data_IF_272314860774
#
_entry.id   IF_272314860774
#
_cell.length_a   1.000
_cell.length_b   1.000
_cell.length_c   1.000
_cell.angle_alpha   90.00
_cell.angle_beta   90.00
_cell.angle_gamma   90.00
#
_symmetry.space_group_name_H-M   'P 1'
#
loop_
_entity.id
_entity.type
_entity.pdbx_description
1 polymer ?
#
# COMPACT_ATOMS: atom_id res chain seq x y z
N UNK A 1 25.55 -1.13 -29.47
CA UNK A 1 25.42 -1.36 -27.80
C UNK A 1 24.02 -1.08 -27.43
N UNK A 2 24.04 -2.29 -26.57
CA UNK A 2 22.86 -2.68 -25.66
C UNK A 2 22.62 -1.55 -24.56
N UNK A 3 21.87 -0.73 -24.96
CA UNK A 3 21.71 0.18 -24.02
C UNK A 3 20.94 -0.38 -22.30
N UNK A 4 21.49 -0.50 -21.41
CA UNK A 4 21.01 -0.74 -20.19
C UNK A 4 19.44 -0.10 -19.98
N UNK A 5 18.48 -0.38 -19.93
CA UNK A 5 17.01 0.14 -20.00
C UNK A 5 17.19 0.20 -18.64
N UNK A 6 17.68 1.57 -18.13
CA UNK A 6 17.26 1.60 -16.54
C UNK A 6 16.36 1.64 -15.92
N UNK A 7 16.25 0.66 -15.30
CA UNK A 7 14.80 0.35 -14.69
C UNK A 7 13.97 2.10 -13.72
N UNK A 8 12.56 2.15 -13.92
CA UNK A 8 12.30 2.94 -13.47
C UNK A 8 12.30 2.53 -11.94
N UNK A 9 12.08 3.60 -11.16
CA UNK A 9 12.18 3.52 -9.79
C UNK A 9 10.72 2.36 -9.00
N UNK A 10 9.77 2.99 -10.16
CA UNK A 10 9.05 1.68 -9.79
C UNK A 10 8.71 0.17 -10.09
N UNK A 11 9.75 -0.01 -11.16
CA UNK A 11 9.90 -1.35 -11.31
C UNK A 11 10.61 -2.05 -10.17
N UNK A 12 11.88 -0.82 -9.70
CA UNK A 12 12.76 -1.54 -9.14
C UNK A 12 11.65 -1.96 -7.39
N UNK A 13 11.02 -1.09 -7.42
CA UNK A 13 10.24 -1.18 -5.71
C UNK A 13 9.23 -2.57 -5.95
N UNK A 14 8.57 -2.61 -7.48
CA UNK A 14 7.82 -4.00 -7.39
C UNK A 14 8.87 -5.03 -7.78
N UNK A 15 9.59 -5.01 -8.13
CA UNK A 15 10.99 -6.18 -8.12
C UNK A 15 11.00 -6.93 -6.40
N UNK A 16 11.14 -6.04 -5.89
CA UNK A 16 11.38 -6.06 -4.06
C UNK A 16 10.09 -6.52 -3.71
N UNK A 17 8.77 -6.57 -4.40
CA UNK A 17 8.15 -6.51 -3.07
C UNK A 17 6.66 -7.80 -3.89
N UNK A 18 6.77 -7.56 -5.16
CA UNK A 18 5.86 -8.74 -5.94
C UNK A 18 5.58 -10.08 -5.73
N UNK A 19 6.41 -10.89 -4.90
CA UNK A 19 6.56 -12.05 -4.21
C UNK A 19 6.02 -12.27 -2.68
N UNK A 20 5.85 -11.12 -2.18
CA UNK A 20 4.88 -11.17 -1.01
C UNK A 20 3.69 -11.67 -0.74
N UNK A 21 3.42 -12.35 -0.10
CA UNK A 21 2.04 -12.66 0.42
C UNK A 21 1.21 -11.55 0.62
N UNK A 22 -0.05 -11.51 0.69
CA UNK A 22 -1.23 -10.89 0.97
C UNK A 22 -1.03 -10.65 2.53
N UNK A 23 -0.47 -11.47 3.48
CA UNK A 23 -0.46 -10.86 5.18
C UNK A 23 0.71 -10.21 5.02
N UNK A 24 1.77 -10.34 4.31
CA UNK A 24 2.98 -8.89 4.51
C UNK A 24 2.39 -7.37 3.74
N UNK A 25 1.93 -8.14 2.79
CA UNK A 25 1.35 -6.56 1.92
C UNK A 25 0.70 -5.82 2.84
N UNK A 26 -0.53 -6.01 4.03
CA UNK A 26 -1.35 -5.56 4.79
C UNK A 26 -0.19 -5.04 5.73
N UNK A 27 0.59 -5.97 6.50
CA UNK A 27 1.50 -4.85 6.84
C UNK A 27 2.29 -4.11 6.67
N UNK A 28 2.93 -4.17 5.64
CA UNK A 28 4.13 -3.23 5.15
C UNK A 28 2.88 -1.81 4.53
N UNK A 29 1.57 -2.09 3.93
CA UNK A 29 0.47 -0.91 3.45
C UNK A 29 0.16 -0.69 4.99
N UNK A 30 -0.17 -0.89 6.38
CA UNK A 30 -0.36 -0.38 7.17
C UNK A 30 1.12 0.24 7.85
N UNK A 31 1.88 0.34 7.36
CA UNK A 31 3.10 0.82 7.83
C UNK A 31 3.80 2.09 6.74
N UNK A 32 3.16 1.90 5.71
CA UNK A 32 3.44 2.92 4.83
C UNK A 32 2.64 3.90 4.77
N UNK A 33 1.09 3.57 4.81
CA UNK A 33 -0.05 4.55 5.06
C UNK A 33 0.57 5.39 6.55
N UNK A 34 1.00 5.38 7.56
CA UNK A 34 1.39 6.01 9.00
C UNK A 34 2.38 7.09 8.10
N UNK A 35 3.39 6.59 7.69
CA UNK A 35 4.49 7.46 6.95
C UNK A 35 3.94 8.15 6.10
N UNK A 36 3.29 7.96 5.07
CA UNK A 36 2.73 8.89 4.31
C UNK A 36 2.00 10.09 4.77
N UNK A 37 0.97 9.54 5.76
CA UNK A 37 -0.11 10.84 6.83
C UNK A 37 1.01 11.12 7.31
N UNK A 38 2.05 10.95 8.01
CA UNK A 38 3.17 11.91 8.72
C UNK A 38 4.00 12.63 7.67
N UNK A 39 4.33 12.71 6.60
CA UNK A 39 4.73 13.51 5.82
C UNK A 39 3.40 14.27 5.03
N UNK A 40 2.43 13.95 4.48
CA UNK A 40 0.99 14.78 4.04
C UNK A 40 1.07 16.21 5.16
N UNK A 41 0.76 15.40 6.47
CA UNK A 41 1.23 16.69 7.93
C UNK A 41 2.00 17.60 7.81
N UNK A 42 3.21 17.00 7.79
CA UNK A 42 4.80 18.13 8.03
C UNK A 42 4.65 19.05 6.91
N UNK A 43 4.73 18.20 5.83
CA UNK A 43 4.97 18.91 4.24
C UNK A 43 3.21 20.25 3.92
N UNK A 44 2.37 20.22 5.06
CA UNK A 44 1.56 21.05 5.38
C UNK A 44 0.34 20.76 3.61
N UNK A 45 -0.10 19.26 2.93
CA UNK A 45 -0.54 19.37 1.67
C UNK A 45 -2.27 19.51 2.36
N UNK A 46 -2.72 19.69 1.76
CA UNK A 46 -4.39 20.43 1.90
C UNK A 46 -5.37 19.83 0.41
N UNK A 47 -4.96 19.25 -0.21
CA UNK A 47 -5.31 18.82 -1.96
C UNK A 47 -6.79 17.37 -1.17
N UNK A 48 -7.66 17.47 -2.42
CA UNK A 48 -8.62 16.26 -2.22
C UNK A 48 -8.11 14.82 -2.41
N UNK A 49 -6.85 14.96 -2.74
CA UNK A 49 -6.47 13.36 -2.83
C UNK A 49 -5.44 12.99 -1.80
N UNK A 50 -4.94 14.05 -0.78
CA UNK A 50 -4.22 13.69 0.67
C UNK A 50 -5.59 14.21 1.69
N UNK A 51 -6.34 14.77 1.60
CA UNK A 51 -7.67 14.86 2.31
C UNK A 51 -8.31 12.98 2.34
N UNK A 52 -8.63 12.72 0.79
CA UNK A 52 -9.28 11.21 1.21
C UNK A 52 -8.25 10.14 1.50
N UNK A 53 -7.38 10.40 1.20
CA UNK A 53 -6.26 9.52 2.51
C UNK A 53 -6.40 9.85 3.78
N UNK A 54 -5.63 10.86 4.26
CA UNK A 54 -6.37 11.23 5.59
C UNK A 54 -7.57 10.40 5.90
N UNK A 55 -8.48 10.76 5.92
CA UNK A 55 -9.73 10.29 6.51
C UNK A 55 -9.79 8.78 6.16
N UNK A 56 -9.21 8.11 4.98
CA UNK A 56 -8.96 6.59 5.25
C UNK A 56 -7.67 6.36 6.49
N UNK A 57 -6.88 6.80 6.61
CA UNK A 57 -5.68 6.67 7.71
C UNK A 57 -6.96 6.93 8.85
N UNK A 58 -6.87 8.28 9.23
CA UNK A 58 -7.75 8.40 10.38
C UNK A 58 -8.90 7.42 10.63
N UNK A 59 -9.82 6.38 9.95
CA UNK A 59 -10.64 5.85 9.72
C UNK A 59 -9.64 4.24 10.49
N UNK A 60 -8.91 4.14 10.12
CA UNK A 60 -7.79 3.31 10.16
C UNK A 60 -7.18 3.04 11.99
N UNK A 61 -6.94 4.32 11.96
CA UNK A 61 -6.06 4.86 13.46
C UNK A 61 -7.49 4.95 14.44
N UNK A 62 -8.45 4.93 14.39
CA UNK A 62 -10.01 4.86 15.08
C UNK A 62 -10.83 3.51 15.51
N UNK A 63 -10.56 3.01 14.42
CA UNK A 63 -10.98 1.43 14.36
C UNK A 63 -10.34 0.44 15.29
N UNK A 64 -11.67 0.41 16.34
CA UNK A 64 -11.17 -0.36 17.77
C UNK A 64 -9.70 0.43 18.30
N UNK A 65 -9.47 1.35 18.64
CA UNK A 65 -8.88 1.87 19.33
C UNK A 65 -7.84 1.49 20.62
N UNK A 66 -9.46 1.40 21.60
CA UNK A 66 -9.24 0.63 22.68
C UNK A 66 -7.76 -0.25 22.61
N UNK A 67 -8.41 -1.59 21.82
CA UNK A 67 -7.65 -2.94 21.46
C UNK A 67 -6.07 -2.54 20.84
N UNK A 68 -6.01 -1.95 20.23
CA UNK A 68 -4.78 -1.44 19.44
C UNK A 68 -3.79 -0.57 19.85
N UNK A 69 -4.04 0.20 21.22
CA UNK A 69 -3.48 1.19 22.15
C UNK A 69 -2.47 0.17 22.96
N UNK A 70 -3.55 -1.36 23.35
CA UNK A 70 -3.10 -2.11 24.20
C UNK A 70 -2.38 -3.32 23.28
N UNK A 71 -2.27 -3.39 22.51
CA UNK A 71 -1.72 -4.35 21.55
C UNK A 71 -0.84 -4.34 20.76
N UNK A 72 -0.60 -2.88 20.02
CA UNK A 72 0.50 -1.98 18.92
C UNK A 72 0.21 -0.65 19.36
N UNK A 73 0.59 -0.68 19.93
CA UNK A 73 0.96 1.39 20.42
C UNK A 73 1.89 1.56 19.62
N UNK A 74 3.18 1.40 19.02
CA UNK A 74 3.73 2.25 18.18
C UNK A 74 3.14 2.28 17.13
N UNK A 75 1.34 2.08 16.39
CA UNK A 75 0.99 2.69 15.72
C UNK A 75 0.40 4.09 16.22
N UNK A 76 0.84 4.65 17.15
CA UNK A 76 0.18 5.48 17.06
C UNK A 76 1.22 6.70 18.04
N UNK A 77 2.65 6.22 17.83
CA UNK A 77 3.90 6.75 18.22
C UNK A 77 4.37 7.73 16.82
N UNK A 78 4.95 8.59 16.88
CA UNK A 78 5.14 8.93 15.46
C UNK A 78 6.98 8.70 15.16
N UNK A 79 6.84 8.18 13.59
CA UNK A 79 7.99 7.54 13.14
C UNK A 79 9.19 8.68 13.58
N UNK A 80 10.18 8.22 14.02
CA UNK A 80 11.72 8.90 13.90
C UNK A 80 11.88 9.56 12.76
N UNK A 81 12.11 11.03 12.76
CA UNK A 81 12.28 11.62 11.07
C UNK A 81 13.77 11.14 10.46
N UNK A 82 14.10 9.99 10.77
CA UNK A 82 15.78 9.99 10.29
C UNK A 82 15.06 8.32 9.80
N UNK A 83 13.89 7.17 9.68
CA UNK A 83 13.78 5.87 9.29
C UNK A 83 13.85 6.01 8.29
N UNK A 84 14.67 4.93 7.70
CA UNK A 84 14.49 4.27 6.22
C UNK A 84 12.99 4.07 6.35
N UNK A 85 12.81 3.57 4.68
CA UNK A 85 11.69 2.96 4.48
C UNK A 85 11.82 1.02 4.99
N UNK A 86 12.72 0.66 5.11
CA UNK A 86 13.61 -0.83 5.43
C UNK A 86 13.70 -0.96 6.99
N UNK A 87 13.72 0.42 7.67
CA UNK A 87 13.75 0.42 9.07
C UNK A 87 12.38 0.47 10.14
N UNK A 88 11.29 1.12 8.59
CA UNK A 88 9.68 1.39 9.19
C UNK A 88 9.51 -0.40 8.93
N UNK A 89 10.09 -1.22 7.82
CA UNK A 89 9.80 -2.09 8.08
C UNK A 89 9.92 -3.36 8.91
N UNK A 90 10.78 -3.08 9.79
CA UNK A 90 11.70 -3.76 10.96
C UNK A 90 10.92 -3.63 12.33
N UNK A 91 10.22 -2.40 12.50
CA UNK A 91 9.46 -2.05 13.71
C UNK A 91 8.00 -2.29 13.38
N UNK A 92 7.33 -3.15 12.39
CA UNK A 92 6.26 -4.05 11.85
C UNK A 92 6.21 -5.24 12.91
N UNK A 93 7.58 -5.59 13.23
CA UNK A 93 7.42 -6.26 14.41
C UNK A 93 6.99 -6.24 15.88
N UNK A 94 6.33 -6.55 16.33
CA UNK A 94 5.77 -5.80 17.97
C UNK A 94 5.76 -7.30 18.00
N UNK A 95 6.47 -7.44 19.28
CA UNK A 95 7.12 -8.35 20.02
C UNK A 95 6.21 -8.40 20.96
N UNK A 96 5.80 -9.65 21.48
CA UNK A 96 5.29 -11.19 22.06
C UNK A 96 6.09 -12.05 21.37
N UNK A 97 7.42 -12.52 21.46
CA UNK A 97 7.83 -12.96 20.57
C UNK A 97 8.48 -13.51 18.92
N UNK A 98 9.30 -12.63 18.82
CA UNK A 98 10.26 -12.61 17.58
C UNK A 98 10.65 -13.95 16.71
N UNK A 99 9.67 -14.87 16.16
CA UNK A 99 9.60 -15.61 15.14
C UNK A 99 10.42 -15.50 14.16
N UNK A 100 11.95 -16.20 13.20
CA UNK A 100 12.34 -15.62 11.88
C UNK A 100 11.57 -15.61 10.91
N UNK A 101 11.81 -14.48 10.03
CA UNK A 101 11.11 -14.04 8.89
C UNK A 101 10.63 -14.93 7.91
N UNK A 102 10.67 -16.49 8.23
CA UNK A 102 10.39 -17.73 7.11
C UNK A 102 9.66 -18.54 7.86
N UNK A 103 9.23 -18.11 9.02
CA UNK A 103 8.21 -19.16 9.90
C UNK A 103 6.65 -18.46 9.80
N UNK A 104 6.31 -19.79 8.91
CA UNK A 104 4.91 -19.64 8.84
C UNK A 104 3.93 -18.76 9.55
N UNK A 105 4.25 -18.73 11.45
CA UNK A 105 3.67 -17.80 11.84
C UNK A 105 3.80 -16.05 12.05
N UNK A 106 3.67 -15.08 10.78
CA UNK A 106 3.40 -14.18 10.41
C UNK A 106 1.96 -13.91 11.18
N UNK A 107 1.81 -13.26 12.20
CA UNK A 107 0.68 -12.51 13.15
C UNK A 107 -0.35 -12.10 11.75
N UNK A 108 -1.58 -13.52 12.25
CA UNK A 108 -2.71 -13.08 12.05
C UNK A 108 -3.51 -11.96 12.33
N UNK A 109 -2.88 -11.22 13.22
CA UNK A 109 -3.68 -9.95 13.40
C UNK A 109 -3.35 -8.45 13.04
N UNK A 110 -2.17 -8.41 12.35
CA UNK A 110 -1.83 -7.24 12.10
C UNK A 110 -2.55 -6.94 10.40
N UNK A 111 -2.21 -8.30 10.00
CA UNK A 111 -2.33 -8.59 8.73
C UNK A 111 -4.34 -8.59 8.41
N UNK A 112 -4.93 -8.88 9.80
CA UNK A 112 -6.81 -8.89 9.53
C UNK A 112 -7.09 -6.80 9.68
N UNK A 113 -6.39 -6.32 10.66
CA UNK A 113 -7.21 -5.37 10.77
C UNK A 113 -6.29 -3.94 10.55
N UNK A 114 -5.62 -3.67 10.49
CA UNK A 114 -5.27 -2.09 10.37
C UNK A 114 -5.13 -1.58 9.10
N UNK A 115 -4.02 -2.80 8.26
CA UNK A 115 -3.88 -2.63 7.19
C UNK A 115 -5.05 -3.12 6.09
N UNK A 116 -5.94 -4.07 6.87
CA UNK A 116 -7.02 -4.46 5.73
C UNK A 116 -8.40 -3.70 5.94
N UNK A 117 -8.28 -2.63 6.78
CA UNK A 117 -9.22 -1.60 7.57
C UNK A 117 -8.95 -0.54 6.05
N UNK A 118 -7.76 -0.10 6.27
CA UNK A 118 -7.20 1.20 5.56
C UNK A 118 -7.17 0.56 3.92
N UNK A 119 -6.94 -0.71 3.72
CA UNK A 119 -7.09 -0.97 2.22
C UNK A 119 -8.48 -1.26 1.64
N UNK A 120 -9.75 -1.75 2.75
CA UNK A 120 -11.42 -1.28 2.08
C UNK A 120 -11.70 0.08 2.31
N UNK A 121 -10.73 0.71 2.71
CA UNK A 121 -11.57 2.33 3.44
C UNK A 121 -11.08 2.89 1.91
N UNK A 122 -10.13 3.01 1.82
CA UNK A 122 -9.36 3.68 0.96
C UNK A 122 -9.77 3.29 -0.64
N UNK A 123 -9.73 1.99 -1.04
CA UNK A 123 -9.99 1.09 -2.05
C UNK A 123 -11.30 1.25 -2.46
N UNK A 124 -12.08 1.73 -1.80
CA UNK A 124 -13.83 2.18 -1.95
C UNK A 124 -13.83 3.50 -1.59
N UNK A 125 -13.17 4.29 -1.55
CA UNK A 125 -13.46 5.82 -2.08
C UNK A 125 -12.74 6.30 -3.35
N UNK A 126 -11.43 5.37 -3.61
CA UNK A 126 -10.70 5.70 -4.35
C UNK A 126 -11.52 5.01 -5.74
N UNK A 127 -12.34 4.42 -5.66
CA UNK A 127 -13.14 3.09 -6.59
C UNK A 127 -13.13 3.38 -8.25
N UNK A 128 -13.78 4.74 -8.40
CA UNK A 128 -13.89 5.29 -9.82
C UNK A 128 -12.70 5.98 -10.52
N UNK A 129 -11.52 6.23 -9.71
CA UNK A 129 -10.16 5.93 -9.97
C UNK A 129 -9.70 5.15 -10.17
N UNK A 130 -9.97 3.46 -9.49
CA UNK A 130 -9.41 2.61 -9.92
C UNK A 130 -9.72 2.15 -10.71
N UNK A 131 -10.94 2.17 -11.12
CA UNK A 131 -11.86 1.69 -12.71
C UNK A 131 -11.46 2.13 -13.70
N UNK A 132 -11.04 3.46 -13.39
CA UNK A 132 -10.79 4.36 -15.00
C UNK A 132 -11.47 4.61 -15.93
N UNK A 133 -12.70 4.29 -15.59
CA UNK A 133 -13.56 4.21 -16.50
C UNK A 133 -14.31 2.85 -17.56
N UNK A 134 -13.36 1.78 -17.10
CA UNK A 134 -13.79 0.59 -17.46
C UNK A 134 -15.12 -0.18 -16.57
N UNK A 135 -15.58 -1.11 -16.80
CA UNK A 135 -16.00 -2.74 -15.89
C UNK A 135 -14.86 -3.23 -14.84
N UNK A 136 -15.37 -3.33 -13.83
CA UNK A 136 -14.47 -4.61 -13.31
C UNK A 136 -14.05 -5.48 -13.34
N UNK A 137 -14.63 -6.05 -14.56
CA UNK A 137 -14.61 -7.04 -15.24
C UNK A 137 -13.52 -6.90 -16.13
N UNK A 138 -13.45 -5.62 -17.04
CA UNK A 138 -12.60 -5.33 -17.94
C UNK A 138 -11.01 -4.78 -17.06
N UNK A 139 -11.03 -4.62 -16.09
CA UNK A 139 -9.82 -4.27 -15.39
C UNK A 139 -9.56 -5.58 -15.08
N UNK A 140 -9.72 -6.69 -14.22
CA UNK A 140 -9.80 -7.78 -13.87
C UNK A 140 -9.60 -8.33 -15.23
N UNK A 141 -9.58 -8.40 -16.54
CA UNK A 141 -9.13 -9.11 -17.53
C UNK A 141 -7.89 -8.48 -18.44
N UNK A 142 -7.68 -7.12 -17.90
CA UNK A 142 -6.04 -6.30 -18.42
C UNK A 142 -5.48 -7.02 -17.47
N UNK A 143 -5.49 -7.02 -15.95
CA UNK A 143 -4.06 -7.49 -15.02
C UNK A 143 -4.33 -9.31 -14.89
N UNK A 144 -4.87 -9.31 -15.27
CA UNK A 144 -4.73 -11.05 -15.12
C UNK A 144 -4.52 -11.60 -16.46
N UNK A 145 -4.88 -11.42 -17.68
CA UNK A 145 -4.74 -11.57 -18.85
C UNK A 145 -4.10 -10.58 -19.51
N UNK A 146 -2.87 -10.06 -19.48
CA UNK A 146 -2.42 -8.92 -20.10
C UNK A 146 -2.43 -8.94 -21.56
N UNK A 147 -2.18 -7.93 -22.38
CA UNK A 147 -1.36 -8.23 -23.81
C UNK A 147 -0.71 -9.18 -24.16
N UNK A 148 0.13 -9.46 -25.40
CA UNK A 148 0.64 -10.67 -25.34
C UNK A 148 2.11 -9.90 -25.65
N UNK A 149 2.09 -8.66 -26.21
CA UNK A 149 2.90 -7.67 -26.25
C UNK A 149 3.68 -6.69 -24.90
N UNK A 150 2.89 -6.96 -23.64
CA UNK A 150 3.30 -6.40 -22.43
C UNK A 150 3.59 -7.35 -21.61
N UNK A 151 4.49 -6.87 -20.75
CA UNK A 151 4.90 -8.21 -19.82
C UNK A 151 4.28 -7.97 -18.23
N UNK A 152 3.83 -9.41 -17.73
CA UNK A 152 2.51 -9.37 -16.83
C UNK A 152 2.44 -8.58 -15.81
N UNK A 153 3.56 -7.98 -15.43
CA UNK A 153 3.93 -6.75 -14.38
C UNK A 153 3.35 -4.97 -14.95
N UNK A 154 3.36 -5.03 -16.16
CA UNK A 154 3.40 -3.66 -16.75
C UNK A 154 1.35 -2.82 -16.51
N UNK A 155 0.68 -4.15 -16.41
CA UNK A 155 -0.65 -3.19 -16.44
C UNK A 155 -0.71 -2.81 -14.63
N UNK A 156 0.09 -3.71 -13.64
CA UNK A 156 0.20 -3.10 -12.19
C UNK A 156 1.08 -1.75 -11.85
N UNK A 157 2.29 -1.79 -12.91
CA UNK A 157 2.98 -0.64 -12.36
C UNK A 157 2.27 0.76 -13.14
N UNK A 158 1.60 0.45 -14.44
CA UNK A 158 0.56 1.43 -14.90
C UNK A 158 0.04 1.96 -14.28
N UNK A 159 -1.23 0.67 -13.25
CA UNK A 159 -2.10 1.35 -12.47
C UNK A 159 -1.59 2.30 -10.91
N UNK A 160 -0.58 1.84 -10.33
CA UNK A 160 0.06 2.11 -9.49
C UNK A 160 0.61 3.83 -9.75
N UNK A 161 1.22 4.23 -10.80
CA UNK A 161 1.53 5.52 -11.53
C UNK A 161 0.42 6.05 -11.57
N UNK A 162 -0.63 5.82 -12.35
CA UNK A 162 -1.88 6.65 -12.51
C UNK A 162 -2.64 6.81 -11.40
N UNK A 163 -2.61 5.99 -10.48
CA UNK A 163 -3.33 6.51 -8.79
C UNK A 163 -2.30 7.27 -8.06
N UNK A 164 -0.75 7.30 -8.21
CA UNK A 164 -0.23 7.99 -7.45
C UNK A 164 -0.09 9.76 -8.56
N UNK A 165 -0.14 9.54 -9.64
CA UNK A 165 -0.04 10.64 -10.07
C UNK A 165 -1.25 11.63 -10.32
N UNK A 166 -2.53 11.18 -8.92
CA UNK A 166 -3.75 11.56 -9.26
C UNK A 166 -2.85 12.85 -8.03
N UNK A 167 -2.43 12.28 -7.13
CA UNK A 167 -1.19 13.01 -6.08
C UNK A 167 -0.83 14.39 -6.47
N UNK A 168 -1.20 15.84 -6.51
CA UNK A 168 -0.77 16.76 -6.96
C UNK A 168 0.89 17.19 -6.16
N UNK A 169 0.87 16.41 -5.09
CA UNK A 169 1.97 16.85 -4.12
C UNK A 169 3.18 15.57 -4.47
N UNK A 170 4.06 15.80 -5.49
CA UNK A 170 4.87 14.56 -5.84
C UNK A 170 4.84 13.41 -6.01
N UNK A 171 4.11 12.89 -7.12
CA UNK A 171 3.62 11.38 -6.88
C UNK A 171 4.58 10.10 -6.86
N UNK A 172 6.45 10.90 -6.79
CA UNK A 172 6.94 9.41 -6.46
C UNK A 172 7.03 9.30 -4.80
N UNK A 173 6.50 10.25 -4.12
CA UNK A 173 6.96 9.26 -2.66
C UNK A 173 4.91 9.05 -2.36
N UNK A 174 3.76 8.82 -3.11
CA UNK A 174 3.35 8.24 -3.28
C UNK A 174 3.24 6.06 -4.26
N UNK A 175 3.77 6.68 -5.23
CA UNK A 175 4.47 5.47 -5.89
C UNK A 175 4.47 3.80 -4.83
N UNK A 176 5.26 4.25 -3.72
CA UNK A 176 5.18 2.39 -2.58
C UNK A 176 4.20 2.51 -2.02
N UNK A 177 2.97 3.40 -1.59
CA UNK A 177 1.41 2.94 -1.10
C UNK A 177 0.68 2.48 -2.51
N UNK A 178 0.66 3.52 -3.63
CA UNK A 178 0.01 2.76 -4.56
C UNK A 178 0.29 1.36 -5.37
N UNK A 179 1.79 1.03 -4.91
CA UNK A 179 2.37 -0.38 -5.69
C UNK A 179 1.26 -1.02 -4.75
N UNK A 180 1.48 -1.17 -2.89
CA UNK A 180 0.84 -2.09 -2.22
C UNK A 180 -0.53 -2.22 -2.14
N UNK A 181 -0.95 -1.51 -2.64
CA UNK A 181 -2.82 -1.63 -2.71
C UNK A 181 -2.96 -2.40 -4.46
N UNK A 182 -2.36 -2.11 -5.30
CA UNK A 182 -2.90 -2.78 -6.32
C UNK A 182 -2.20 -3.86 -6.81
N UNK A 183 -1.13 -4.36 -5.57
CA UNK A 183 -0.72 -5.60 -5.60
C UNK A 183 -1.85 -6.42 -4.86
N UNK A 184 -2.15 -5.76 -3.60
CA UNK A 184 -3.46 -6.37 -2.87
C UNK A 184 -4.33 -6.38 -3.84
N UNK A 185 -5.03 -5.54 -4.14
CA UNK A 185 -6.36 -5.69 -5.64
C UNK A 185 -6.12 -7.18 -5.89
N UNK A 186 -4.84 -7.47 -6.84
CA UNK A 186 -4.55 -8.84 -7.41
C UNK A 186 -4.76 -9.84 -6.29
N UNK A 187 -4.56 -9.87 -5.67
CA UNK A 187 -3.94 -11.26 -4.79
C UNK A 187 -5.25 -11.08 -3.94
N UNK A 188 -6.17 -10.34 -3.69
CA UNK A 188 -7.75 -10.02 -3.14
C UNK A 188 -8.46 -10.68 -4.42
N UNK A 189 -8.28 -10.53 -5.55
CA UNK A 189 -9.09 -10.48 -6.69
C UNK A 189 -10.40 -9.35 -6.35
N UNK A 190 -9.58 -8.48 -6.17
CA UNK A 190 -10.65 -6.59 -6.11
C UNK A 190 -11.73 -7.07 -5.55
N UNK A 191 -11.67 -7.41 -4.13
CA UNK A 191 -12.67 -8.12 -3.48
C UNK A 191 -13.56 -6.58 -3.12
N UNK A 192 -12.40 -5.71 -2.46
CA UNK A 192 -13.12 -4.22 -2.10
C UNK A 192 -13.67 -3.58 -3.24
N UNK A 193 -13.50 -3.52 -4.51
CA UNK A 193 -14.13 -3.18 -5.25
C UNK A 193 -15.30 -3.69 -5.47
N UNK A 194 -16.10 -4.76 -5.29
CA UNK A 194 -17.75 -5.42 -4.70
C UNK A 194 -18.24 -4.15 -4.51
#
# INVERSE_FOLDING_TARGET
MFGIKQESPLQKMYGQVKDLGTPMLLAGLAVLVKSTANYIHAAGLQDQATETFRQAYLNMMNNDRPYWWAVGPQLYEDFPADWKVSDIIKTAVCESDLCALDNTAINREWTRAPGWFFFKTYTRQIKADIIGGKTLDELKLSIFNPPKDQSPEEPLLELAKQLADRSNSDPTFFYPVMLYLVLLLKNTNFVTLK
#
